data_IF_951257733803
#
_entry.id   IF_951257733803
#
_cell.length_a   1.000
_cell.length_b   1.000
_cell.length_c   1.000
_cell.angle_alpha   90.00
_cell.angle_beta   90.00
_cell.angle_gamma   90.00
#
_symmetry.space_group_name_H-M   'P 1'
#
loop_
_entity.id
_entity.type
_entity.pdbx_description
1 polymer ?
#
# COMPACT_ATOMS: atom_id res chain seq x y z
N UNK A 1 12.22 -7.39 -6.32
CA UNK A 1 10.86 -7.07 -6.65
C UNK A 1 9.99 -8.50 -6.85
N UNK A 2 10.56 -8.90 -7.96
CA UNK A 2 9.55 -10.24 -8.50
C UNK A 2 8.90 -10.96 -7.30
N UNK A 3 9.30 -11.12 -6.21
CA UNK A 3 9.00 -12.29 -5.22
C UNK A 3 8.18 -11.47 -4.26
N UNK A 4 7.84 -10.46 -3.99
CA UNK A 4 6.99 -9.55 -3.49
C UNK A 4 5.89 -9.32 -4.37
N UNK A 5 5.93 -8.62 -5.03
CA UNK A 5 5.20 -8.42 -6.49
C UNK A 5 4.17 -9.96 -6.54
N UNK A 6 4.96 -10.62 -6.47
CA UNK A 6 4.29 -11.89 -7.11
C UNK A 6 3.41 -12.70 -5.89
N UNK A 7 3.46 -12.37 -4.38
CA UNK A 7 3.21 -12.67 -3.26
C UNK A 7 1.73 -12.27 -3.18
N UNK A 8 2.36 -10.81 -4.14
CA UNK A 8 0.76 -9.90 -3.56
C UNK A 8 -0.29 -10.11 -4.44
N UNK A 9 0.15 -10.57 -5.97
CA UNK A 9 -0.60 -10.45 -6.89
C UNK A 9 -0.25 -11.74 -7.41
N UNK A 10 -1.52 -12.85 -7.77
CA UNK A 10 -0.78 -13.76 -8.79
C UNK A 10 -1.40 -13.83 -9.50
N UNK A 11 -2.15 -13.03 -10.99
CA UNK A 11 -2.34 -12.24 -11.85
C UNK A 11 -1.48 -12.25 -12.58
N UNK A 12 -1.18 -12.95 -13.96
CA UNK A 12 -0.03 -12.40 -14.93
C UNK A 12 0.13 -10.84 -14.99
N UNK A 13 1.20 -10.39 -14.90
CA UNK A 13 1.33 -8.82 -15.45
C UNK A 13 0.53 -8.69 -16.90
N UNK A 14 0.36 -7.47 -16.85
CA UNK A 14 -0.44 -6.85 -18.44
C UNK A 14 -1.64 -6.18 -18.34
N UNK A 15 -2.85 -6.56 -18.94
CA UNK A 15 -3.56 -5.86 -19.44
C UNK A 15 -4.78 -5.78 -18.09
N UNK A 16 -4.79 -6.28 -16.67
CA UNK A 16 -5.18 -6.21 -15.66
C UNK A 16 -4.72 -5.12 -15.11
N UNK A 17 -3.73 -5.55 -14.83
CA UNK A 17 -2.83 -4.06 -14.44
C UNK A 17 -2.67 -2.98 -14.52
N UNK A 18 -2.74 -2.87 -15.94
CA UNK A 18 -2.48 -1.77 -16.85
C UNK A 18 -4.18 -0.59 -16.46
N UNK A 19 -4.95 -1.91 -16.44
CA UNK A 19 -6.53 -1.18 -16.45
C UNK A 19 -6.52 -0.54 -15.07
N UNK A 20 -5.79 -1.37 -14.25
CA UNK A 20 -5.90 -0.98 -12.14
C UNK A 20 -5.32 0.57 -12.39
N UNK A 21 -4.24 0.96 -12.82
CA UNK A 21 -3.49 1.99 -12.71
C UNK A 21 -4.32 2.65 -13.60
N UNK A 22 -4.95 2.92 -14.68
CA UNK A 22 -5.19 3.65 -15.59
C UNK A 22 -6.80 4.52 -15.05
N UNK A 23 -7.02 3.39 -13.82
CA UNK A 23 -8.34 4.10 -13.12
C UNK A 23 -7.91 5.10 -12.79
N UNK A 24 -6.97 4.99 -11.99
CA UNK A 24 -6.54 5.87 -11.00
C UNK A 24 -5.54 7.79 -11.49
N UNK A 25 -5.65 8.47 -10.50
CA UNK A 25 -4.86 9.74 -11.11
C UNK A 25 -3.23 9.33 -10.42
N UNK A 26 -2.33 10.02 -11.35
CA UNK A 26 -0.78 10.25 -10.81
C UNK A 26 -0.50 9.85 -9.37
N UNK A 27 -1.07 10.74 -8.85
CA UNK A 27 -0.87 10.54 -7.56
C UNK A 27 -0.66 9.42 -6.55
N UNK A 28 -2.46 8.63 -6.99
CA UNK A 28 -2.50 7.61 -6.30
C UNK A 28 -1.93 6.27 -6.98
N UNK A 29 -1.58 6.21 -8.46
CA UNK A 29 -1.35 5.31 -9.12
C UNK A 29 0.17 5.45 -8.22
N UNK A 30 1.05 6.42 -8.12
CA UNK A 30 2.44 5.90 -7.23
C UNK A 30 2.43 5.50 -6.02
N UNK A 31 1.22 6.04 -4.87
CA UNK A 31 0.85 5.53 -4.01
C UNK A 31 0.92 3.90 -4.02
N UNK A 32 0.11 3.71 -5.13
CA UNK A 32 -0.48 2.41 -4.86
C UNK A 32 0.68 0.91 -5.80
N UNK A 33 1.64 1.83 -6.56
CA UNK A 33 3.00 1.37 -7.20
C UNK A 33 3.96 1.08 -6.18
N UNK A 34 4.10 1.89 -5.01
CA UNK A 34 4.75 1.80 -3.64
C UNK A 34 4.41 0.60 -2.83
N UNK A 35 3.24 0.76 -2.63
CA UNK A 35 2.69 -0.78 -1.89
C UNK A 35 2.76 -1.96 -2.67
N UNK A 36 2.69 -2.49 -3.64
CA UNK A 36 2.33 -3.16 -4.08
C UNK A 36 4.19 -3.81 -4.59
N UNK A 37 4.67 -2.68 -4.72
CA UNK A 37 5.98 -3.66 -5.17
C UNK A 37 7.02 -3.31 -3.64
N UNK A 38 6.24 -3.19 -2.76
CA UNK A 38 7.49 -2.92 -1.33
C UNK A 38 8.91 -1.86 -1.31
N UNK A 39 8.63 -0.99 -2.63
CA UNK A 39 9.58 0.34 -2.75
C UNK A 39 9.03 1.12 -2.36
N UNK A 40 8.98 1.73 -0.36
CA UNK A 40 8.07 2.74 -0.13
C UNK A 40 9.14 3.65 0.52
N UNK A 41 8.25 4.39 0.96
CA UNK A 41 8.94 5.44 1.98
C UNK A 41 8.66 4.82 3.08
N UNK A 42 8.87 3.52 3.64
CA UNK A 42 8.52 3.45 5.28
C UNK A 42 10.21 2.61 5.60
N UNK A 43 10.27 2.74 6.99
CA UNK A 43 11.46 2.63 7.42
C UNK A 43 11.88 1.24 6.96
N UNK A 44 11.15 0.29 6.71
CA UNK A 44 11.31 -1.16 6.55
C UNK A 44 12.81 -1.62 5.34
N UNK A 45 11.98 -0.63 4.22
CA UNK A 45 12.66 -0.60 2.82
C UNK A 45 13.33 0.14 2.83
N UNK A 46 13.20 2.01 3.66
CA UNK A 46 14.64 2.78 3.60
C UNK A 46 15.96 2.21 4.49
N UNK A 47 15.74 1.15 5.29
CA UNK A 47 16.49 0.87 5.99
C UNK A 47 17.79 0.09 5.13
N UNK A 48 17.06 -0.72 4.14
CA UNK A 48 17.47 -1.95 3.21
C UNK A 48 18.18 -1.21 1.89
N UNK A 49 17.92 -0.31 2.19
CA UNK A 49 18.76 0.55 0.98
C UNK A 49 19.53 1.62 1.49
N UNK A 50 19.72 1.33 2.59
CA UNK A 50 20.79 2.46 3.24
C UNK A 50 20.35 4.04 3.85
N UNK A 51 18.79 4.54 3.45
CA UNK A 51 18.24 5.80 3.37
C UNK A 51 17.58 6.14 4.47
N UNK A 52 17.72 5.03 5.55
CA UNK A 52 17.07 5.12 6.90
C UNK A 52 17.70 4.09 8.24
N UNK A 53 18.24 5.03 9.12
CA UNK A 53 19.00 4.31 10.26
C UNK A 53 18.60 3.12 10.65
N UNK A 54 17.09 3.04 10.75
CA UNK A 54 16.79 1.83 11.54
C UNK A 54 15.28 1.52 10.42
N UNK A 55 14.98 0.49 10.43
CA UNK A 55 13.77 -0.38 10.07
C UNK A 55 12.29 -0.24 10.88
N UNK A 56 12.73 0.24 11.93
CA UNK A 56 11.53 0.46 13.12
C UNK A 56 10.83 1.00 12.75
N UNK A 57 9.40 1.31 12.73
CA UNK A 57 8.09 1.90 12.92
C UNK A 57 7.78 2.78 14.28
N UNK A 58 7.67 4.02 13.62
CA UNK A 58 7.79 5.34 14.82
C UNK A 58 6.82 4.39 15.98
N UNK A 59 5.53 3.83 15.73
CA UNK A 59 4.91 2.79 16.96
C UNK A 59 5.75 2.65 17.93
N UNK A 60 7.01 2.42 17.70
CA UNK A 60 8.27 1.79 18.22
C UNK A 60 8.30 0.19 18.87
N UNK A 61 7.92 -0.59 18.06
CA UNK A 61 7.43 -1.57 18.45
C UNK A 61 8.17 -2.82 16.92
N UNK A 62 8.14 -3.13 16.13
CA UNK A 62 8.00 -3.60 15.01
C UNK A 62 8.55 -2.92 13.48
N UNK A 63 9.01 -3.76 12.45
CA UNK A 63 9.63 -3.03 11.40
C UNK A 63 8.48 -2.58 10.47
N UNK A 64 9.02 -1.04 9.97
CA UNK A 64 7.73 -0.49 9.36
C UNK A 64 7.57 -1.20 7.96
N UNK A 65 7.44 -2.75 7.50
CA UNK A 65 6.80 -2.88 6.23
C UNK A 65 5.25 -2.70 6.13
N UNK A 66 4.75 -2.45 4.37
CA UNK A 66 3.86 -2.61 3.57
C UNK A 66 2.55 -3.51 4.55
N UNK A 67 3.05 -4.09 5.06
CA UNK A 67 1.93 -4.94 5.95
C UNK A 67 1.24 -4.47 7.22
N UNK A 68 2.29 -4.20 8.15
CA UNK A 68 2.60 -3.36 9.45
C UNK A 68 1.44 -2.00 9.30
N UNK A 69 2.23 -1.45 8.25
CA UNK A 69 1.69 -0.06 7.81
C UNK A 69 -0.05 -0.07 7.65
N UNK A 70 -0.10 -1.43 6.75
CA UNK A 70 -1.66 -0.93 5.99
C UNK A 70 -2.82 -1.65 7.31
N UNK A 71 -2.32 -2.98 8.09
CA UNK A 71 -3.39 -3.48 8.20
C UNK A 71 -2.91 -3.52 10.20
N UNK A 72 -1.63 -2.84 10.82
CA UNK A 72 -1.61 -3.56 12.17
C UNK A 72 -1.08 -1.97 12.76
N UNK A 73 -0.16 -0.99 12.15
CA UNK A 73 -0.05 -0.10 13.18
C UNK A 73 -0.80 0.53 14.14
N UNK A 74 -0.77 0.77 15.26
CA UNK A 74 -1.86 1.56 15.84
C UNK A 74 -1.87 3.01 16.05
N UNK A 75 -0.82 3.41 14.86
CA UNK A 75 -0.75 4.73 14.63
C UNK A 75 -1.74 5.39 13.82
N UNK A 76 -2.72 4.61 12.99
CA UNK A 76 -3.03 4.93 11.96
C UNK A 76 -4.67 3.95 12.12
N UNK A 77 -5.05 3.64 13.26
CA UNK A 77 -6.31 2.89 13.58
C UNK A 77 -7.84 3.57 12.99
N UNK A 78 -7.55 5.02 13.55
CA UNK A 78 -8.65 5.45 13.10
C UNK A 78 -8.63 6.10 11.68
N UNK A 79 -7.68 6.24 10.84
CA UNK A 79 -8.17 6.37 9.75
C UNK A 79 -8.29 5.34 8.88
N UNK A 80 -7.65 3.98 9.31
CA UNK A 80 -7.82 2.55 8.69
C UNK A 80 -9.16 2.30 8.77
N UNK A 81 -10.28 2.68 9.56
CA UNK A 81 -11.21 2.32 9.92
C UNK A 81 -12.32 2.60 8.00
N UNK A 82 -12.19 3.36 7.29
CA UNK A 82 -13.00 3.44 6.24
C UNK A 82 -12.54 2.20 5.27
N UNK A 83 -11.24 1.95 5.39
CA UNK A 83 -10.43 0.97 4.42
C UNK A 83 -11.51 0.06 4.78
N UNK A 84 -10.93 -0.45 6.13
CA UNK A 84 -11.11 -1.85 6.57
C UNK A 84 -13.03 -2.47 6.55
N UNK A 85 -13.78 -0.85 6.38
CA UNK A 85 -15.34 -1.30 6.19
C UNK A 85 -15.29 -1.57 5.04
N UNK A 86 -14.33 -2.00 3.53
CA UNK A 86 -14.76 -2.01 2.59
C UNK A 86 -14.84 -3.62 2.82
N UNK A 87 -14.88 -4.66 3.20
CA UNK A 87 -14.96 -5.88 3.57
C UNK A 87 -15.32 -6.64 4.78
N UNK A 88 -16.17 -7.56 4.75
CA UNK A 88 -16.07 -8.16 5.94
C UNK A 88 -15.57 -9.37 6.19
N UNK A 89 -14.91 -9.77 5.12
CA UNK A 89 -14.05 -11.46 4.84
C UNK A 89 -12.93 -11.40 4.25
N UNK A 90 -12.47 -10.10 3.89
CA UNK A 90 -11.12 -10.11 3.81
C UNK A 90 -10.38 -9.18 4.31
N UNK A 91 -10.40 -8.24 5.46
CA UNK A 91 -9.59 -7.58 6.45
C UNK A 91 -8.38 -7.42 6.71
N UNK A 92 -8.09 -9.01 6.50
CA UNK A 92 -6.20 -9.11 6.50
C UNK A 92 -5.50 -9.42 5.24
N UNK A 93 -6.55 -9.82 4.12
CA UNK A 93 -6.08 -9.53 2.99
C UNK A 93 -5.28 -8.57 2.33
N UNK A 94 -3.66 -8.00 2.52
CA UNK A 94 -3.11 -7.55 1.56
C UNK A 94 -3.64 -7.15 0.11
N UNK A 95 -3.39 -8.34 -0.24
CA UNK A 95 -3.64 -8.32 -2.25
C UNK A 95 -5.03 -8.03 -2.38
N UNK A 96 -5.87 -8.07 -1.61
CA UNK A 96 -7.10 -7.75 -1.64
C UNK A 96 -7.24 -5.77 -1.84
N UNK A 97 -7.00 -5.11 -0.50
CA UNK A 97 -6.51 -3.58 -0.63
C UNK A 97 -5.55 -3.31 -1.96
N UNK A 98 -4.93 -3.88 -1.97
CA UNK A 98 -3.87 -3.03 -3.79
C UNK A 98 -4.44 -3.90 -4.78
N UNK A 99 -5.94 -4.41 -4.66
CA UNK A 99 -6.40 -4.90 -6.00
C UNK A 99 -4.92 -6.22 -6.66
N UNK A 100 -4.68 -6.84 -6.32
CA UNK A 100 -3.96 -8.00 -6.72
C UNK A 100 -5.27 -9.15 -6.57
N UNK A 101 -4.44 -10.26 -7.37
CA UNK A 101 -5.52 -11.62 -7.28
C UNK A 101 -5.36 -12.42 -6.21
N UNK A 102 -5.66 -13.00 -5.14
CA UNK A 102 -5.55 -14.39 -4.51
C UNK A 102 -5.22 -15.53 -5.17
N UNK A 103 -4.42 -16.35 -4.60
CA UNK A 103 -5.29 -18.14 -5.50
C UNK A 103 -6.24 -18.47 -5.00
N UNK A 104 -7.40 -18.21 -4.05
CA UNK A 104 -8.54 -18.28 -3.86
C UNK A 104 -9.49 -17.87 -4.55
N UNK A 105 -8.67 -16.58 -4.90
CA UNK A 105 -9.73 -15.70 -6.41
C UNK A 105 -10.29 -16.68 -7.39
N UNK A 106 -11.76 -16.17 -8.05
CA UNK A 106 -11.73 -17.27 -9.20
C UNK A 106 -10.93 -16.93 -10.27
N UNK A 107 -10.95 -17.29 -11.21
CA UNK A 107 -10.27 -17.44 -12.58
C UNK A 107 -10.92 -15.90 -13.29
N UNK A 108 -12.00 -15.61 -13.32
CA UNK A 108 -12.67 -14.32 -13.47
C UNK A 108 -13.25 -13.35 -12.81
N UNK A 109 -11.64 -12.83 -12.65
CA UNK A 109 -11.61 -11.79 -10.93
C UNK A 109 -11.29 -10.29 -11.50
N UNK A 110 -11.79 -9.85 -11.21
CA UNK A 110 -11.51 -8.03 -11.00
C UNK A 110 -10.63 -7.73 -9.85
N UNK A 111 -10.59 -6.30 -9.86
CA UNK A 111 -9.74 -6.00 -8.67
C UNK A 111 -11.48 -5.15 -8.03
N UNK A 112 -11.22 -5.00 -6.69
CA UNK A 112 -12.56 -3.88 -6.47
C UNK A 112 -11.99 -3.02 -5.87
N UNK A 113 -11.98 -2.03 -6.80
CA UNK A 113 -12.05 -0.49 -6.91
C UNK A 113 -12.03 0.56 -5.71
N UNK A 114 -13.22 0.19 -5.09
CA UNK A 114 -14.15 0.60 -3.99
C UNK A 114 -12.48 0.46 -2.55
N UNK A 115 -12.00 -0.52 -2.75
CA UNK A 115 -11.38 -1.11 -1.95
C UNK A 115 -9.70 -0.38 -1.94
N UNK A 116 -9.48 -0.14 -3.50
CA UNK A 116 -8.29 0.47 -3.61
C UNK A 116 -8.16 1.49 -3.89
N UNK A 117 -9.16 2.64 -3.92
CA UNK A 117 -9.66 3.65 -3.81
C UNK A 117 -9.30 3.63 -2.28
N UNK A 118 -10.26 3.11 -1.39
CA UNK A 118 -10.17 3.41 0.12
C UNK A 118 -8.51 3.25 0.82
N UNK A 119 -8.03 2.50 0.27
CA UNK A 119 -6.39 1.94 0.78
C UNK A 119 -5.60 3.31 0.32
N UNK A 120 -5.74 3.67 -0.82
CA UNK A 120 -5.25 4.88 -1.12
C UNK A 120 -5.39 5.96 -0.64
N UNK A 121 -6.39 6.02 -0.22
CA UNK A 121 -6.92 7.56 0.84
C UNK A 121 -6.63 7.35 2.09
N UNK A 122 -6.42 5.96 2.79
CA UNK A 122 -5.52 5.59 3.80
C UNK A 122 -4.33 6.24 4.10
N UNK A 123 -3.64 5.60 2.82
CA UNK A 123 -2.28 5.94 2.49
C UNK A 123 -1.44 7.21 2.47
N UNK A 124 -2.51 8.13 1.65
CA UNK A 124 -2.19 9.59 1.43
C UNK A 124 -2.58 10.62 2.76
N UNK A 125 -3.93 10.41 3.52
CA UNK A 125 -3.89 10.89 4.66
C UNK A 125 -3.00 10.66 5.68
N UNK A 126 -1.98 9.34 5.80
CA UNK A 126 -0.95 9.51 7.05
C UNK A 126 0.15 10.34 6.30
N UNK A 127 0.10 10.16 5.28
CA UNK A 127 1.28 11.31 4.49
C UNK A 127 2.27 10.69 4.52
N UNK A 128 2.52 9.02 5.13
CA UNK A 128 3.69 8.27 5.04
C UNK A 128 4.57 7.97 3.69
N UNK A 129 4.18 8.09 2.79
CA UNK A 129 4.78 8.08 1.68
C UNK A 129 4.56 8.77 0.70
N UNK A 130 4.59 10.20 0.98
CA UNK A 130 5.05 11.34 0.46
C UNK A 130 6.39 11.50 0.18
N UNK A 131 6.69 11.95 -1.27
CA UNK A 131 7.90 12.19 -1.66
C UNK A 131 8.77 13.61 -0.96
N UNK A 132 9.87 13.72 -0.40
CA UNK A 132 10.33 14.66 0.00
C UNK A 132 9.92 16.34 -0.41
N UNK A 133 10.51 15.72 -1.37
CA UNK A 133 10.03 17.03 -2.24
C UNK A 133 9.11 18.11 -2.71
N UNK A 134 8.27 16.75 -2.51
CA UNK A 134 6.82 17.48 -2.31
C UNK A 134 6.43 18.10 -1.19
N UNK A 135 7.23 17.54 -0.20
CA UNK A 135 6.81 17.72 1.17
C UNK A 135 7.49 19.39 1.14
N UNK A 136 8.40 19.40 0.70
CA UNK A 136 9.72 20.78 0.65
C UNK A 136 9.62 21.85 1.64
N UNK A 137 10.68 22.64 1.23
CA UNK A 137 10.14 24.68 2.18
C UNK A 137 8.52 25.38 1.83
N UNK A 138 7.79 24.43 0.55
CA UNK A 138 6.19 25.25 1.08
C UNK A 138 5.36 23.99 1.67
N UNK A 139 5.57 23.17 1.91
CA UNK A 139 5.37 22.84 3.41
C UNK A 139 4.73 22.91 4.57
N UNK A 140 4.04 23.27 5.32
CA UNK A 140 3.81 24.04 6.23
C UNK A 140 3.76 23.17 7.38
N UNK A 141 4.54 23.17 8.65
CA UNK A 141 4.64 22.11 10.01
C UNK A 141 3.24 23.02 10.79
#
# INVERSE_FOLDING_TARGET
MGKFSKAMDTALPGKHTRDLYDKLKRREASVLAQLRTGMTRLNGFLSRIGAAESDQCACGHVRETVEHFLLRCVRWTALREDMLQCTTTRRGSRSFYLGGKAPSDPKQWSPDMKAVRATIKYAMATGRLDADDEQGPSQPQ
#
